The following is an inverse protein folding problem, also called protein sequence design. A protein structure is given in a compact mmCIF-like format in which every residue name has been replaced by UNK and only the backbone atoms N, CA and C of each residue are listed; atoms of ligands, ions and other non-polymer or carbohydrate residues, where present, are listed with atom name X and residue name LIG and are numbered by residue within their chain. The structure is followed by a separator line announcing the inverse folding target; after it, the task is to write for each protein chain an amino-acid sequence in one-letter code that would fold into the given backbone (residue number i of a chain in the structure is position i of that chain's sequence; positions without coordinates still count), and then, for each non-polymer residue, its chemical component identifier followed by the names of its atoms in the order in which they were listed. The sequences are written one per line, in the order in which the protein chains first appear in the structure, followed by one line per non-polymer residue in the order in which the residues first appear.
data_IF_677427802192
#
_entry.id   IF_677427802192
#
_cell.length_a   1.000
_cell.length_b   1.000
_cell.length_c   1.000
_cell.angle_alpha   90.00
_cell.angle_beta   90.00
_cell.angle_gamma   90.00
#
_symmetry.space_group_name_H-M   'P 1'
#
loop_
_entity.id
_entity.type
_entity.pdbx_description
1 polymer ?
#
# COMPACT_ATOMS: atom_id res chain seq x y z
N UNK A 1 -4.90 -3.06 -1.24
CA UNK A 1 -6.00 -3.31 -0.81
C UNK A 1 -6.79 -2.13 0.45
N UNK A 2 -5.85 -1.91 1.06
CA UNK A 2 -5.67 -1.13 2.41
C UNK A 2 -6.42 0.54 1.29
N UNK A 3 -5.39 0.90 0.74
CA UNK A 3 -5.99 1.80 -0.11
C UNK A 3 -7.00 2.44 -0.75
N UNK A 4 -7.54 1.16 -1.15
CA UNK A 4 -8.88 1.55 -2.52
C UNK A 4 -10.29 0.91 -1.74
N UNK A 5 -10.25 -0.01 -0.75
CA UNK A 5 -10.89 -0.23 -0.30
C UNK A 5 -12.04 0.41 0.64
N UNK A 6 -11.68 1.32 1.46
CA UNK A 6 -12.86 2.32 1.71
C UNK A 6 -13.39 3.09 0.89
N UNK A 7 -12.63 3.56 -0.28
CA UNK A 7 -13.55 4.24 -1.31
C UNK A 7 -14.11 3.06 -2.18
N UNK A 8 -14.42 2.13 -2.50
CA UNK A 8 -15.29 1.70 -3.05
C UNK A 8 -16.33 0.88 -2.15
N UNK A 9 -15.95 0.79 -0.72
CA UNK A 9 -17.12 0.15 0.25
C UNK A 9 -18.27 1.68 -0.14
N UNK A 10 -17.77 2.78 0.09
CA UNK A 10 -18.66 4.39 0.08
C UNK A 10 -19.41 4.69 -1.19
N UNK A 11 -18.76 3.66 -2.18
CA UNK A 11 -19.58 3.79 -3.27
C UNK A 11 -18.66 5.38 -4.74
N UNK A 12 -17.65 5.48 -4.04
CA UNK A 12 -17.39 6.50 -4.61
C UNK A 12 -16.91 6.81 -5.97
N UNK A 13 -16.19 5.66 -6.52
CA UNK A 13 -15.55 4.98 -7.29
C UNK A 13 -15.44 4.06 -8.25
N UNK A 14 -15.78 4.11 -9.90
CA UNK A 14 -15.76 3.50 -10.57
C UNK A 14 -15.14 1.93 -10.67
N UNK A 15 -15.51 0.81 -9.59
CA UNK A 15 -15.36 -0.34 -9.68
C UNK A 15 -15.00 -1.55 -10.70
N UNK A 16 -14.93 -0.75 -12.21
CA UNK A 16 -14.54 -1.16 -13.10
C UNK A 16 -13.13 -0.91 -13.74
N UNK A 17 -12.92 0.07 -13.28
CA UNK A 17 -11.58 1.29 -13.91
C UNK A 17 -11.07 1.56 -12.75
N UNK A 18 -9.99 0.71 -12.14
CA UNK A 18 -9.12 0.84 -11.42
C UNK A 18 -7.49 0.51 -12.02
N UNK A 19 -6.59 0.93 -11.80
CA UNK A 19 -5.92 0.85 -12.12
C UNK A 19 -4.23 0.81 -11.04
N UNK A 20 -3.49 -0.11 -10.74
CA UNK A 20 -2.76 0.05 -9.73
C UNK A 20 -1.05 -0.29 -10.40
N UNK A 21 0.06 0.55 -9.92
CA UNK A 21 1.01 0.62 -10.08
C UNK A 21 1.90 0.45 -9.04
N UNK A 22 2.40 -0.91 -8.71
CA UNK A 22 2.63 -1.22 -7.21
C UNK A 22 4.59 -0.95 -7.43
N UNK A 23 5.51 -0.41 -7.03
CA UNK A 23 6.90 -0.75 -6.39
C UNK A 23 6.95 -1.21 -5.40
N UNK A 24 8.10 -2.70 -5.54
CA UNK A 24 8.77 -3.19 -4.40
C UNK A 24 9.83 -3.65 -4.41
N UNK A 25 10.36 -3.55 -3.43
CA UNK A 25 11.93 -3.96 -3.05
C UNK A 25 12.42 -5.39 -3.41
N UNK A 26 13.43 -5.79 -3.45
CA UNK A 26 14.06 -6.99 -4.14
C UNK A 26 13.60 -8.00 -2.85
N UNK A 27 13.11 -7.72 -1.91
CA UNK A 27 13.06 -8.86 -0.89
C UNK A 27 11.62 -9.98 -1.04
N UNK A 28 10.62 -8.82 -1.66
CA UNK A 28 9.47 -9.34 -2.57
C UNK A 28 9.75 -10.85 -3.42
N UNK A 29 11.06 -10.99 -3.89
CA UNK A 29 11.51 -12.10 -4.53
C UNK A 29 11.88 -13.73 -3.44
N UNK A 30 11.94 -13.41 -2.56
CA UNK A 30 12.39 -14.09 -1.79
C UNK A 30 14.27 -14.45 -1.71
N UNK A 31 14.52 -15.03 -0.73
CA UNK A 31 16.25 -15.36 -0.53
C UNK A 31 16.86 -16.05 -1.83
N UNK A 32 15.80 -16.83 -2.63
CA UNK A 32 16.04 -17.42 -3.70
C UNK A 32 16.89 -16.64 -4.63
N UNK A 33 18.20 -16.79 -5.46
CA UNK A 33 18.69 -15.93 -6.09
C UNK A 33 18.12 -16.34 -7.40
N UNK A 34 19.16 -15.41 -8.44
CA UNK A 34 18.95 -15.69 -10.10
C UNK A 34 19.86 -14.72 -10.65
N UNK A 35 20.12 -15.53 -12.13
CA UNK A 35 20.72 -13.87 -13.10
C UNK A 35 20.16 -12.84 -12.79
N UNK A 36 18.90 -11.88 -12.70
CA UNK A 36 17.89 -11.37 -12.33
C UNK A 36 18.49 -10.52 -11.22
N UNK A 37 18.84 -11.54 -10.48
CA UNK A 37 19.29 -11.01 -8.60
C UNK A 37 20.59 -10.68 -8.52
N UNK A 38 21.20 -10.79 -9.51
CA UNK A 38 22.97 -10.37 -9.40
C UNK A 38 23.27 -9.43 -9.05
N UNK A 39 23.87 -8.90 -8.04
CA UNK A 39 23.72 -7.45 -7.68
C UNK A 39 24.03 -6.28 -9.24
N UNK A 40 25.19 -6.55 -9.58
CA UNK A 40 25.30 -6.11 -10.83
C UNK A 40 24.02 -5.76 -11.43
N UNK A 41 23.45 -6.75 -11.65
CA UNK A 41 22.32 -6.78 -13.04
C UNK A 41 20.96 -5.75 -11.82
N UNK A 42 21.01 -5.84 -10.62
CA UNK A 42 19.86 -5.83 -9.62
C UNK A 42 20.01 -4.04 -9.32
N UNK A 43 20.95 -3.50 -9.06
CA UNK A 43 21.66 -2.10 -8.18
C UNK A 43 21.37 -1.11 -9.74
N UNK A 44 20.36 -0.03 -8.99
CA UNK A 44 19.99 1.19 -9.42
C UNK A 44 18.77 0.29 -10.69
N UNK A 45 18.01 -0.70 -10.57
CA UNK A 45 17.00 -1.29 -11.41
C UNK A 45 15.39 -0.15 -11.36
N UNK A 46 15.14 0.05 -12.40
CA UNK A 46 13.26 0.03 -12.70
C UNK A 46 13.43 -0.89 -13.32
N UNK A 47 12.60 -1.76 -12.79
CA UNK A 47 11.87 -3.29 -13.84
C UNK A 47 10.69 -3.09 -13.92
N UNK A 48 9.88 -3.31 -14.98
CA UNK A 48 8.71 -3.46 -15.16
C UNK A 48 8.49 -5.02 -14.96
N UNK A 49 8.16 -6.02 -13.72
CA UNK A 49 8.29 -7.26 -13.15
C UNK A 49 7.68 -8.05 -13.96
N UNK A 50 6.46 -7.62 -13.70
CA UNK A 50 4.68 -8.08 -13.87
C UNK A 50 3.95 -6.93 -14.25
N UNK A 51 3.66 -6.54 -15.66
CA UNK A 51 2.93 -5.43 -16.19
C UNK A 51 1.50 -6.12 -16.56
N UNK A 52 1.41 -7.39 -16.12
CA UNK A 52 -0.15 -8.17 -16.04
C UNK A 52 -0.09 -8.88 -15.49
N UNK A 53 -1.38 -9.85 -15.56
CA UNK A 53 -1.16 -11.05 -14.94
C UNK A 53 -0.88 -11.35 -13.94
N UNK A 54 -0.81 -11.02 -12.65
CA UNK A 54 -0.18 -10.83 -11.14
C UNK A 54 -1.40 -11.43 -10.42
N UNK A 55 -0.82 -12.52 -9.45
CA UNK A 55 -1.76 -13.38 -9.13
C UNK A 55 -2.41 -12.60 -7.70
N UNK A 56 -1.44 -11.08 -7.43
CA UNK A 56 -2.74 -10.64 -6.18
C UNK A 56 -3.36 -9.72 -6.67
N UNK A 57 -3.83 -10.12 -8.29
CA UNK A 57 -5.03 -9.49 -8.78
C UNK A 57 -6.75 -9.83 -8.26
N UNK A 58 -6.24 -11.25 -8.02
CA UNK A 58 -7.50 -11.81 -7.32
C UNK A 58 -7.90 -12.08 -5.94
N UNK A 59 -6.74 -11.53 -5.11
CA UNK A 59 -7.22 -10.73 -3.56
C UNK A 59 -7.76 -9.76 -3.69
N UNK A 60 -7.12 -8.37 -4.97
CA UNK A 60 -7.54 -7.35 -4.63
C UNK A 60 -8.75 -7.47 -5.18
N UNK A 61 -8.88 -8.14 -6.14
CA UNK A 61 -10.41 -7.83 -6.87
C UNK A 61 -11.67 -8.57 -5.11
N UNK A 62 -10.89 -9.74 -4.94
CA UNK A 62 -12.33 -10.11 -3.72
C UNK A 62 -12.47 -9.49 -2.66
N UNK A 63 -11.55 -8.71 -2.04
CA UNK A 63 -11.24 -7.98 -0.96
C UNK A 63 -11.63 -6.58 -0.98
N UNK A 64 -10.95 -6.00 -2.04
CA UNK A 64 -11.82 -4.67 -2.04
C UNK A 64 -13.03 -4.54 -3.18
N UNK A 65 -13.53 -5.46 -3.74
CA UNK A 65 -15.08 -5.82 -4.38
C UNK A 65 -14.61 -4.55 -5.91
N UNK A 66 -13.53 -4.50 -6.67
CA UNK A 66 -12.81 -3.74 -7.83
C UNK A 66 -12.68 -4.62 -9.21
N UNK A 67 -12.72 -4.42 -9.70
CA UNK A 67 -11.52 -4.79 -11.25
C UNK A 67 -10.68 -3.89 -11.35
N UNK A 68 -9.65 -4.46 -10.99
CA UNK A 68 -8.12 -3.74 -11.36
C UNK A 68 -6.96 -4.56 -12.32
N UNK A 69 -6.47 -3.47 -13.00
CA UNK A 69 -5.43 -3.71 -13.94
C UNK A 69 -4.04 -3.24 -12.96
N UNK A 70 -3.53 -4.41 -12.86
CA UNK A 70 -2.19 -4.50 -11.32
C UNK A 70 -0.95 -4.40 -12.40
N UNK A 71 -0.27 -3.56 -12.33
CA UNK A 71 1.04 -3.38 -12.76
C UNK A 71 2.42 -3.39 -11.54
N UNK A 72 3.21 -3.78 -11.65
CA UNK A 72 4.17 -4.47 -10.20
C UNK A 72 5.95 -4.10 -11.03
N UNK A 73 6.23 -3.44 -10.32
CA UNK A 73 7.81 -2.64 -10.53
C UNK A 73 8.77 -3.16 -9.39
N UNK A 74 10.04 -3.62 -9.87
CA UNK A 74 11.12 -4.27 -8.86
C UNK A 74 12.04 -2.38 -9.21
N UNK A 75 12.01 -1.90 -7.78
CA UNK A 75 13.11 -0.96 -7.96
C UNK A 75 13.86 -1.87 -6.68
N UNK A 76 15.33 -0.86 -6.96
CA UNK A 76 16.54 -0.92 -6.07
C UNK A 76 16.44 -1.25 -4.48
N UNK A 77 14.87 -0.43 -4.08
CA UNK A 77 15.18 -0.43 -2.90
C UNK A 77 15.03 -2.62 -1.95
N UNK A 78 15.42 -2.93 -1.29
CA UNK A 78 15.46 -4.28 -0.59
C UNK A 78 13.98 -4.56 -0.12
N UNK A 79 13.68 -3.26 1.17
CA UNK A 79 12.59 -3.88 1.43
C UNK A 79 11.07 -2.28 1.23
N UNK A 80 9.94 -2.83 1.40
CA UNK A 80 8.99 -1.83 1.01
C UNK A 80 8.05 -2.05 -0.19
N UNK A 81 6.89 -1.90 -0.07
CA UNK A 81 6.02 -1.48 -1.22
C UNK A 81 5.27 -0.21 -1.22
N UNK A 82 5.50 0.50 -2.04
CA UNK A 82 4.83 1.64 -2.43
C UNK A 82 2.96 1.34 -3.50
N UNK A 83 2.38 1.37 -3.35
CA UNK A 83 1.04 1.07 -4.06
C UNK A 83 0.46 2.55 -4.35
N UNK A 84 0.60 2.98 -6.20
CA UNK A 84 -0.10 4.07 -6.20
C UNK A 84 -1.35 3.27 -7.35
N UNK A 85 -2.38 3.84 -6.48
CA UNK A 85 -3.82 3.27 -6.83
C UNK A 85 -4.75 4.73 -8.27
N UNK A 86 -4.75 4.49 -9.27
CA UNK A 86 -5.44 5.36 -9.96
C UNK A 86 -7.23 4.70 -9.93
N UNK A 87 -7.75 5.52 -9.13
CA UNK A 87 -9.92 5.22 -9.05
C UNK A 87 -9.82 6.69 -9.81
N UNK A 88 -11.56 5.98 -10.42
CA UNK A 88 -12.06 7.78 -10.83
C UNK A 88 -13.59 8.02 -10.24
N UNK A 89 -13.55 8.91 -9.72
CA UNK A 89 -14.85 9.31 -8.82
C UNK A 89 -15.96 8.86 -9.81
N UNK A 90 -17.09 8.31 -9.50
CA UNK A 90 -18.88 7.79 -10.17
C UNK A 90 -19.47 9.19 -9.89
N UNK A 91 -19.16 10.38 -8.95
CA UNK A 91 -19.98 11.57 -8.36
C UNK A 91 -18.85 12.34 -8.03
N UNK A 92 -19.28 13.93 -8.28
CA UNK A 92 -17.76 14.74 -7.61
C UNK A 92 -18.10 14.86 -5.97
N UNK A 93 -16.59 14.36 -5.48
CA UNK A 93 -16.41 14.53 -4.41
C UNK A 93 -15.20 15.57 -3.97
N UNK A 94 -15.21 16.15 -2.68
CA UNK A 94 -14.69 16.98 -2.17
C UNK A 94 -13.30 15.95 -1.27
N UNK A 95 -12.17 16.79 -1.15
CA UNK A 95 -11.16 16.03 -0.23
C UNK A 95 -11.48 15.86 1.15
N UNK A 96 -12.30 16.80 1.79
CA UNK A 96 -13.05 16.16 3.11
C UNK A 96 -14.05 15.14 2.83
N UNK A 97 -14.68 14.95 2.07
CA UNK A 97 -15.51 13.72 1.76
C UNK A 97 -14.43 12.27 1.76
N UNK A 98 -13.32 12.40 1.22
CA UNK A 98 -12.27 11.57 0.96
C UNK A 98 -11.58 11.27 2.28
N UNK A 99 -11.46 12.51 3.41
CA UNK A 99 -10.64 11.91 4.18
C UNK A 99 -12.11 11.72 5.23
N UNK A 100 -12.92 11.64 5.44
CA UNK A 100 -13.94 11.37 6.31
C UNK A 100 -13.98 10.05 6.31
N UNK A 101 -13.98 9.31 4.63
CA UNK A 101 -14.16 7.81 4.10
C UNK A 101 -12.60 6.86 4.95
N UNK A 102 -11.69 7.26 4.64
CA UNK A 102 -10.59 6.96 5.86
C UNK A 102 -10.70 6.86 6.81
N UNK A 103 -10.68 8.29 7.50
CA UNK A 103 -11.31 7.70 9.34
C UNK A 103 -11.82 7.65 9.69
N UNK A 104 -13.28 6.72 9.05
CA UNK A 104 -14.12 6.24 9.48
C UNK A 104 -13.48 4.69 9.08
N UNK A 105 -12.74 4.10 7.99
CA UNK A 105 -12.68 2.86 8.06
C UNK A 105 -10.91 2.79 8.77
N UNK A 106 -10.72 3.96 9.20
CA UNK A 106 -8.88 3.59 9.88
C UNK A 106 -8.83 4.19 11.30
N UNK A 107 -9.45 5.18 11.41
CA UNK A 107 -9.71 6.20 12.50
C UNK A 107 -9.06 5.51 13.91
N UNK A 108 -9.61 4.29 14.03
CA UNK A 108 -9.59 3.48 15.30
C UNK A 108 -8.30 2.51 14.93
N UNK A 109 -7.81 2.19 13.92
CA UNK A 109 -6.94 1.02 13.64
C UNK A 109 -5.65 1.45 14.07
N UNK A 110 -4.94 0.16 14.65
CA UNK A 110 -3.59 0.48 15.69
C UNK A 110 -2.40 0.53 14.03
N UNK A 111 -2.35 -0.30 13.24
CA UNK A 111 -1.37 -0.29 12.32
C UNK A 111 -1.74 0.15 11.33
N UNK A 112 -2.87 1.13 10.80
CA UNK A 112 -2.73 1.88 9.92
C UNK A 112 -2.71 3.50 9.63
N UNK A 113 -2.05 4.60 9.36
CA UNK A 113 -1.77 5.89 9.79
C UNK A 113 -1.97 6.29 8.65
N UNK A 114 -2.92 7.47 8.59
CA UNK A 114 -3.92 8.46 7.68
C UNK A 114 -2.62 9.68 7.43
N UNK A 115 -1.95 9.31 6.58
CA UNK A 115 -1.01 10.92 5.96
C UNK A 115 -1.57 11.58 5.43
N UNK A 116 -1.84 12.89 6.22
CA UNK A 116 -2.73 14.00 5.91
C UNK A 116 -1.83 15.46 6.26
N UNK A 117 -0.65 15.06 5.40
CA UNK A 117 -0.11 16.52 5.58
C UNK A 117 -0.13 17.37 4.28
N UNK A 118 -0.29 18.49 4.14
CA UNK A 118 0.02 19.96 3.56
C UNK A 118 1.17 20.09 3.21
N UNK A 119 2.30 19.81 4.05
CA UNK A 119 3.82 20.71 3.72
C UNK A 119 4.41 19.39 3.98
N UNK A 120 5.82 19.68 3.98
CA UNK A 120 6.47 19.03 4.12
C UNK A 120 7.29 18.53 3.10
N UNK A 121 8.31 17.22 3.42
CA UNK A 121 9.14 16.16 3.18
C UNK A 121 8.12 15.19 2.96
N UNK A 122 7.51 14.58 3.98
CA UNK A 122 6.93 13.13 4.13
C UNK A 122 5.33 13.61 3.73
N UNK A 123 4.95 14.18 2.89
CA UNK A 123 3.37 14.67 2.24
C UNK A 123 2.48 13.25 2.05
N UNK A 124 2.80 12.15 1.66
CA UNK A 124 2.38 11.00 1.22
C UNK A 124 3.06 9.77 1.92
N UNK A 125 2.28 8.27 1.60
CA UNK A 125 3.05 7.29 2.16
C UNK A 125 4.28 6.97 1.59
N UNK A 126 5.83 7.16 2.51
CA UNK A 126 6.45 6.24 2.20
C UNK A 126 7.07 5.07 2.68
N UNK A 127 6.95 3.99 1.78
CA UNK A 127 7.90 2.78 2.30
C UNK A 127 9.21 3.00 3.14
N UNK A 128 9.99 3.71 2.39
CA UNK A 128 11.90 4.04 3.47
C UNK A 128 11.58 3.99 4.80
N UNK A 129 10.87 4.76 5.42
CA UNK A 129 10.38 5.00 6.75
C UNK A 129 9.46 3.97 7.72
N UNK A 130 8.97 2.68 6.91
CA UNK A 130 8.22 2.24 7.23
C UNK A 130 8.78 0.65 7.32
N UNK A 131 10.45 0.54 7.10
CA UNK A 131 10.91 -0.50 7.23
C UNK A 131 11.17 -1.14 8.60
N UNK A 132 10.63 -2.29 8.41
CA UNK A 132 10.79 -3.33 9.68
C UNK A 132 9.72 -2.80 10.45
N UNK A 133 8.39 -1.61 10.49
CA UNK A 133 7.24 -1.80 11.23
C UNK A 133 6.63 -2.42 10.95
N UNK A 134 5.38 -2.66 11.58
CA UNK A 134 4.10 -3.17 11.08
C UNK A 134 2.92 -2.12 10.47
N UNK A 135 3.45 -1.23 10.24
CA UNK A 135 2.45 0.00 10.19
C UNK A 135 2.27 0.02 8.43
N UNK A 136 1.06 0.40 7.78
CA UNK A 136 0.52 0.69 6.70
C UNK A 136 0.15 2.11 6.52
N UNK A 137 0.92 2.91 5.83
CA UNK A 137 0.53 3.99 5.82
C UNK A 137 -0.05 4.41 4.40
N UNK A 138 -1.68 5.20 4.51
CA UNK A 138 -2.34 5.25 3.66
C UNK A 138 -3.00 6.59 3.49
N UNK A 139 -2.97 7.23 2.31
CA UNK A 139 -3.34 8.63 1.84
C UNK A 139 -3.68 9.15 0.28
N UNK A 140 -4.12 10.06 -0.05
CA UNK A 140 -4.46 10.21 -1.57
C UNK A 140 -4.30 11.65 -1.96
N UNK A 141 -4.50 11.98 -3.50
CA UNK A 141 -4.64 12.98 -3.98
C UNK A 141 -5.85 13.27 -5.17
N UNK A 142 -6.97 14.21 -4.62
CA UNK A 142 -7.76 14.66 -5.18
C UNK A 142 -7.23 15.20 -6.81
N UNK A 143 -7.55 14.41 -7.78
CA UNK A 143 -7.56 15.17 -9.60
C UNK A 143 -8.53 15.52 -10.02
N UNK A 144 -9.16 16.75 -9.68
CA UNK A 144 -10.12 17.35 -9.50
C UNK A 144 -10.51 17.61 -11.36
N UNK A 145 -9.63 18.43 -12.02
CA UNK A 145 -9.87 18.11 -13.20
C UNK A 145 -10.05 16.95 -14.14
N UNK A 146 -9.60 15.61 -13.79
CA UNK A 146 -9.74 14.54 -14.32
C UNK A 146 -10.34 13.93 -13.69
N UNK A 147 -11.69 13.76 -12.65
CA UNK A 147 -12.36 13.40 -11.75
C UNK A 147 -11.57 11.90 -10.93
N UNK A 148 -10.23 12.39 -10.48
CA UNK A 148 -9.62 11.00 -9.90
C UNK A 148 -8.86 11.30 -9.18
N UNK A 149 -9.35 9.57 -8.01
CA UNK A 149 -8.88 9.51 -6.90
C UNK A 149 -7.20 9.00 -7.16
N UNK A 150 -6.31 9.56 -6.58
CA UNK A 150 -4.78 9.16 -6.50
C UNK A 150 -4.93 8.35 -5.10
N UNK A 151 -5.12 7.28 -5.05
CA UNK A 151 -5.13 6.73 -3.46
C UNK A 151 -3.69 5.69 -3.65
N UNK A 152 -2.94 5.61 -2.48
CA UNK A 152 -1.58 5.73 -2.06
C UNK A 152 -1.15 4.63 -0.78
N UNK A 153 -1.04 3.55 -0.98
CA UNK A 153 -0.38 2.98 0.47
C UNK A 153 0.86 2.70 0.69
N UNK A 154 1.50 2.88 1.47
CA UNK A 154 2.77 2.20 1.79
C UNK A 154 3.13 1.14 2.73
N UNK A 155 3.95 -0.07 3.00
CA UNK A 155 4.60 -0.37 3.70
C UNK A 155 5.71 -1.37 3.51
N UNK A 156 6.16 -2.26 4.65
CA UNK A 156 7.05 -2.87 4.90
C UNK A 156 6.70 -4.24 4.11
N UNK A 157 6.88 -4.60 3.11
CA UNK A 157 6.76 -6.31 1.90
C UNK A 157 6.97 -7.55 2.97
N UNK A 158 7.68 -7.90 4.14
CA UNK A 158 8.00 -8.85 4.93
C UNK A 158 7.11 -8.24 6.39
N UNK A 159 7.05 -7.30 7.21
CA UNK A 159 6.27 -7.05 7.84
C UNK A 159 4.75 -7.24 7.58
N UNK A 160 4.39 -5.43 8.34
CA UNK A 160 2.67 -5.71 7.39
C UNK A 160 2.33 -6.59 6.48
N UNK A 161 2.87 -6.51 5.45
CA UNK A 161 3.17 -7.04 4.07
C UNK A 161 3.22 -8.48 4.08
N UNK A 162 4.07 -9.22 5.18
CA UNK A 162 3.60 -10.98 5.29
C UNK A 162 3.86 -10.70 7.31
N UNK A 163 4.88 -10.96 7.91
CA UNK A 163 5.22 -11.97 8.93
C UNK A 163 4.14 -11.14 9.73
N UNK A 164 4.46 -9.94 10.41
CA UNK A 164 3.67 -8.99 10.97
C UNK A 164 2.04 -8.43 10.93
N UNK A 165 2.03 -9.01 9.81
CA UNK A 165 0.06 -9.00 9.83
C UNK A 165 -0.17 -10.44 10.21
N UNK A 166 0.79 -11.60 9.97
CA UNK A 166 0.78 -12.97 10.62
C UNK A 166 0.51 -12.87 12.09
N UNK A 167 1.29 -12.57 12.54
CA UNK A 167 1.78 -12.10 14.29
C UNK A 167 0.62 -11.51 14.94
N UNK A 168 0.17 -10.42 13.73
CA UNK A 168 -1.01 -9.64 14.43
C UNK A 168 -2.63 -10.38 14.14
N UNK A 169 -2.95 -11.44 13.24
CA UNK A 169 -3.63 -11.77 13.07
C UNK A 169 -3.77 -13.31 14.61
N UNK A 170 -2.38 -13.74 14.26
CA UNK A 170 -1.66 -14.84 15.81
C UNK A 170 -3.03 -14.07 17.26
N UNK A 171 -2.31 -12.68 17.30
CA UNK A 171 -2.62 -12.16 18.40
C UNK A 171 -3.73 -11.68 19.03
N UNK A 172 -5.25 -11.63 17.77
CA UNK A 172 -6.41 -11.51 17.82
C UNK A 172 -6.60 -12.60 17.86
N UNK A 173 -6.27 -14.02 17.20
CA UNK A 173 -6.91 -15.45 17.76
C UNK A 173 -6.53 -15.65 19.50
N UNK A 174 -5.30 -15.05 19.73
CA UNK A 174 -4.75 -15.94 20.77
C UNK A 174 -5.73 -14.99 21.89
N UNK A 175 -6.23 -13.97 21.71
CA UNK A 175 -6.85 -12.96 22.68
C UNK A 175 -5.71 -11.71 23.29
N UNK A 176 -4.27 -12.02 22.99
CA UNK A 176 -3.85 -11.01 23.28
C UNK A 176 -3.74 -10.24 22.64
N UNK A 177 -2.85 -8.64 23.16
CA UNK A 177 -3.00 -7.10 22.67
C UNK A 177 -2.58 -6.99 21.23
N UNK A 178 -3.28 -6.57 20.32
CA UNK A 178 -3.14 -6.54 18.81
C UNK A 178 -1.90 -6.37 18.09
N UNK A 179 -1.45 -5.14 19.00
CA UNK A 179 0.16 -4.69 18.83
C UNK A 179 1.29 -5.81 19.59
N UNK A 180 1.32 -6.60 20.58
CA UNK A 180 2.14 -7.24 21.01
C UNK A 180 3.34 -7.93 20.15
N UNK A 181 4.44 -7.36 20.50
CA UNK A 181 5.43 -7.32 19.82
C UNK A 181 5.52 -7.13 18.73
N UNK A 182 4.83 -5.79 18.08
CA UNK A 182 4.92 -5.37 16.39
C UNK A 182 4.59 -3.78 16.92
N UNK A 183 5.76 -3.08 17.69
CA UNK A 183 5.52 -1.89 18.86
C UNK A 183 6.51 -1.02 18.14
N UNK A 184 7.85 -1.61 17.11
CA UNK A 184 8.92 -1.06 16.54
C UNK A 184 8.13 0.36 16.04
N UNK A 185 8.60 1.44 15.96
CA UNK A 185 8.35 2.37 15.39
C UNK A 185 9.27 2.88 13.77
N UNK A 186 10.01 2.20 13.61
CA UNK A 186 10.96 2.47 12.75
C UNK A 186 11.68 3.50 12.41
N UNK A 187 12.55 4.01 11.78
CA UNK A 187 13.83 4.66 12.13
C UNK A 187 13.52 6.29 11.01
N UNK A 188 14.48 7.10 11.60
CA UNK A 188 14.95 8.27 10.77
C UNK A 188 15.78 9.23 11.20
N UNK A 189 16.63 9.57 10.31
CA UNK A 189 17.07 9.46 8.98
C UNK A 189 17.56 7.75 9.22
N UNK A 190 17.16 7.41 7.79
CA UNK A 190 17.72 5.98 7.31
C UNK A 190 17.94 6.11 5.71
#
# INVERSE_FOLDING_TARGET
ILAIRPLAKAGLIDLERVVVDAKTGSSAGGADGGPASAHAERSGVIRAYAPTNHRHTAEIEQEAGVKVALSCHAVEAVRGILATCHTFLTESATEKDLWRVYREAYGKESFVRIVKEASGLYRYPEPKILSGTNYCDVGFALDEHAGRVVAISALDNLMKGAAGTAVQSMNLVAGYPEAMGLDFLGLHPI
#
